data_IF_041604639962
#
_entry.id   IF_041604639962
#
_cell.length_a   1.000
_cell.length_b   1.000
_cell.length_c   1.000
_cell.angle_alpha   90.00
_cell.angle_beta   90.00
_cell.angle_gamma   90.00
#
_symmetry.space_group_name_H-M   'P 1'
#
loop_
_entity.id
_entity.type
_entity.pdbx_description
1 polymer ?
#
# COMPACT_ATOMS: atom_id res chain seq x y z
N UNK A 1 10.36 -31.21 -21.83
CA UNK A 1 10.25 -29.98 -21.13
C UNK A 1 11.01 -30.55 -19.50
N UNK A 2 10.77 -31.75 -18.76
CA UNK A 2 11.39 -32.16 -17.45
C UNK A 2 12.71 -32.59 -17.80
N UNK A 3 13.06 -33.25 -18.80
CA UNK A 3 14.83 -33.40 -18.97
C UNK A 3 15.88 -32.61 -18.95
N UNK A 4 14.96 -31.30 -19.70
CA UNK A 4 16.12 -30.24 -19.54
C UNK A 4 16.30 -29.52 -18.03
N UNK A 5 15.31 -29.58 -17.51
CA UNK A 5 15.58 -29.13 -16.48
C UNK A 5 16.50 -29.91 -15.08
N UNK A 6 16.34 -31.32 -15.59
CA UNK A 6 17.08 -32.21 -14.74
C UNK A 6 18.56 -31.63 -15.16
N UNK A 7 18.84 -31.93 -16.63
CA UNK A 7 20.09 -31.79 -17.32
C UNK A 7 20.55 -30.54 -16.82
N UNK A 8 19.93 -29.33 -16.39
CA UNK A 8 20.81 -28.43 -16.16
C UNK A 8 21.10 -28.27 -14.44
N UNK A 9 20.12 -29.09 -13.72
CA UNK A 9 20.59 -29.41 -12.27
C UNK A 9 21.34 -30.13 -12.39
N UNK A 10 21.80 -31.51 -13.19
CA UNK A 10 23.26 -31.99 -13.34
C UNK A 10 24.40 -31.26 -13.38
N UNK A 11 24.01 -30.39 -14.37
CA UNK A 11 25.32 -29.04 -15.21
C UNK A 11 25.57 -28.62 -13.49
N UNK A 12 24.82 -27.50 -12.82
CA UNK A 12 25.23 -27.35 -11.71
C UNK A 12 25.43 -28.05 -10.22
N UNK A 13 25.08 -28.93 -10.10
CA UNK A 13 25.94 -30.31 -9.43
C UNK A 13 27.37 -30.49 -9.66
N UNK A 14 27.76 -30.69 -10.96
CA UNK A 14 28.82 -30.64 -11.32
C UNK A 14 29.68 -29.48 -11.39
N UNK A 15 29.63 -28.36 -11.09
CA UNK A 15 29.73 -27.07 -10.83
C UNK A 15 29.96 -26.83 -9.22
N UNK A 16 29.87 -28.19 -8.17
CA UNK A 16 29.78 -27.90 -7.11
C UNK A 16 28.46 -27.53 -5.99
N UNK A 17 27.49 -26.66 -6.92
CA UNK A 17 26.92 -26.33 -6.44
C UNK A 17 25.57 -27.52 -5.59
N UNK A 18 25.58 -27.08 -4.29
CA UNK A 18 24.53 -28.01 -3.38
C UNK A 18 23.43 -27.51 -2.90
N UNK A 19 22.34 -28.49 -2.67
CA UNK A 19 20.79 -28.53 -1.86
C UNK A 19 20.10 -27.30 -2.67
N UNK A 20 20.11 -28.14 -4.06
CA UNK A 20 19.36 -27.52 -4.87
C UNK A 20 18.45 -28.64 -5.50
N UNK A 21 16.73 -28.66 -5.13
CA UNK A 21 15.84 -29.30 -5.73
C UNK A 21 15.44 -28.64 -6.97
N UNK A 22 14.34 -29.34 -8.28
CA UNK A 22 13.70 -28.90 -8.80
C UNK A 22 12.04 -29.22 -8.11
N UNK A 23 11.08 -28.03 -8.14
CA UNK A 23 9.47 -28.93 -8.00
C UNK A 23 9.10 -27.88 -9.34
N UNK A 24 8.10 -28.87 -9.57
CA UNK A 24 7.10 -28.67 -11.04
C UNK A 24 5.85 -28.16 -10.46
N UNK A 25 5.15 -26.86 -10.94
CA UNK A 25 4.17 -26.31 -10.56
C UNK A 25 3.47 -25.83 -12.30
N UNK A 26 2.42 -26.89 -12.65
CA UNK A 26 2.24 -26.64 -13.43
C UNK A 26 3.26 -26.42 -15.03
N UNK A 27 3.24 -25.67 -16.09
CA UNK A 27 4.08 -25.32 -17.21
C UNK A 27 5.49 -24.97 -16.76
N UNK A 28 5.40 -24.41 -15.30
CA UNK A 28 6.88 -23.69 -14.83
C UNK A 28 7.57 -24.84 -14.10
N UNK A 29 8.92 -24.40 -13.78
CA UNK A 29 10.01 -25.24 -12.83
C UNK A 29 10.53 -24.44 -12.42
N UNK A 30 10.67 -24.31 -10.78
CA UNK A 30 10.89 -23.65 -9.67
C UNK A 30 11.72 -24.87 -9.19
N UNK A 31 13.73 -23.90 -9.05
CA UNK A 31 14.70 -24.51 -8.24
C UNK A 31 14.52 -24.02 -7.01
N UNK A 32 14.73 -24.82 -5.69
CA UNK A 32 14.24 -24.16 -4.58
C UNK A 32 15.84 -24.59 -3.79
N UNK A 33 16.24 -23.60 -3.17
CA UNK A 33 17.74 -23.54 -2.39
C UNK A 33 17.53 -23.65 -1.05
N UNK A 34 17.79 -24.44 -0.14
CA UNK A 34 17.49 -24.53 1.27
C UNK A 34 18.77 -24.96 2.11
N UNK A 35 18.71 -24.04 3.07
CA UNK A 35 19.56 -24.15 3.89
C UNK A 35 19.33 -23.83 5.56
N UNK A 36 20.02 -24.40 6.28
CA UNK A 36 19.71 -24.62 7.78
C UNK A 36 21.03 -23.39 8.20
N UNK A 37 20.70 -22.44 8.56
CA UNK A 37 21.92 -21.68 9.56
C UNK A 37 21.42 -21.37 10.94
N UNK A 38 22.41 -21.10 12.03
CA UNK A 38 22.14 -20.70 13.33
C UNK A 38 22.28 -19.07 13.29
N UNK A 39 20.86 -19.27 14.28
CA UNK A 39 20.97 -17.47 14.14
C UNK A 39 21.18 -17.00 15.53
N UNK A 40 22.11 -16.07 15.73
CA UNK A 40 22.46 -15.43 17.24
C UNK A 40 21.70 -14.67 18.14
N UNK A 41 20.28 -13.73 17.18
CA UNK A 41 20.02 -13.15 18.16
C UNK A 41 18.45 -13.81 18.29
N UNK A 42 18.01 -15.08 17.47
CA UNK A 42 16.68 -16.12 17.94
C UNK A 42 17.90 -16.98 19.21
N UNK A 43 18.81 -17.65 19.14
CA UNK A 43 19.51 -18.78 19.45
C UNK A 43 18.58 -20.00 19.10
N UNK A 44 18.63 -19.72 17.97
CA UNK A 44 17.75 -21.39 17.52
C UNK A 44 18.58 -21.75 15.26
N UNK A 45 18.56 -22.91 15.71
CA UNK A 45 18.68 -23.52 13.91
C UNK A 45 17.39 -22.27 13.09
N UNK A 46 17.78 -21.65 12.04
CA UNK A 46 16.85 -21.09 11.21
C UNK A 46 17.44 -21.83 9.64
N UNK A 47 15.67 -22.31 9.19
CA UNK A 47 15.94 -23.14 8.21
C UNK A 47 15.52 -21.75 6.99
N UNK A 48 16.36 -21.73 5.68
CA UNK A 48 15.95 -20.48 4.93
C UNK A 48 15.69 -20.85 3.41
N UNK A 49 15.22 -20.60 2.79
CA UNK A 49 14.00 -21.37 1.58
C UNK A 49 14.71 -20.13 0.36
N UNK A 50 15.02 -20.62 -0.27
CA UNK A 50 15.44 -19.47 -1.92
C UNK A 50 14.32 -19.76 -3.26
N UNK A 51 13.32 -19.42 -3.55
CA UNK A 51 12.59 -19.87 -4.91
C UNK A 51 13.53 -18.79 -6.20
N UNK A 52 13.96 -19.88 -6.96
CA UNK A 52 14.03 -18.72 -8.30
C UNK A 52 13.14 -20.08 -9.20
N UNK A 53 12.77 -18.96 -10.29
CA UNK A 53 12.16 -19.32 -11.32
C UNK A 53 13.24 -19.67 -12.61
N UNK A 54 13.14 -21.48 -13.05
CA UNK A 54 14.10 -21.69 -14.09
C UNK A 54 13.51 -21.93 -15.42
N UNK A 55 13.81 -21.16 -16.24
CA UNK A 55 13.49 -20.79 -17.97
C UNK A 55 14.81 -22.10 -18.23
N UNK A 56 13.78 -23.17 -18.90
CA UNK A 56 14.72 -24.36 -19.42
C UNK A 56 15.62 -23.91 -20.76
N UNK A 57 15.73 -22.90 -21.52
CA UNK A 57 16.63 -22.09 -22.06
C UNK A 57 17.91 -21.22 -21.98
N UNK A 58 17.25 -20.18 -21.07
CA UNK A 58 17.63 -19.01 -20.43
C UNK A 58 18.68 -19.61 -19.07
N UNK A 59 18.26 -20.71 -18.31
CA UNK A 59 18.79 -20.67 -17.03
C UNK A 59 18.31 -20.64 -16.07
N UNK A 60 18.75 -20.14 -14.91
CA UNK A 60 18.24 -19.57 -13.68
C UNK A 60 17.63 -18.25 -13.84
N UNK A 61 16.33 -18.21 -14.26
CA UNK A 61 15.73 -16.68 -13.72
C UNK A 61 16.26 -15.83 -12.58
N UNK A 62 17.06 -14.85 -12.86
CA UNK A 62 17.51 -14.41 -11.21
C UNK A 62 16.39 -13.31 -10.93
N UNK A 63 15.73 -13.46 -9.84
CA UNK A 63 14.38 -12.47 -9.88
C UNK A 63 15.16 -11.04 -10.42
N UNK A 64 14.03 -10.74 -10.82
CA UNK A 64 14.52 -9.34 -11.49
C UNK A 64 14.30 -8.45 -9.53
N UNK A 65 15.40 -7.98 -9.43
CA UNK A 65 15.27 -7.96 -8.28
C UNK A 65 14.50 -6.67 -8.22
N UNK A 66 13.32 -6.66 -6.78
CA UNK A 66 12.15 -6.06 -6.61
C UNK A 66 12.52 -4.51 -6.96
N UNK A 67 12.11 -4.40 -8.00
CA UNK A 67 12.40 -2.67 -8.23
C UNK A 67 12.56 -1.63 -7.21
N UNK A 68 13.78 -1.36 -6.60
CA UNK A 68 13.91 0.07 -6.04
C UNK A 68 13.09 0.88 -6.90
N UNK A 69 11.75 0.86 -6.19
CA UNK A 69 11.52 2.00 -6.62
C UNK A 69 11.73 3.00 -6.16
N UNK A 70 12.45 3.97 -6.55
CA UNK A 70 12.46 5.14 -5.92
C UNK A 70 11.21 5.65 -5.69
N UNK A 71 10.92 5.74 -4.37
CA UNK A 71 9.82 5.69 -3.60
C UNK A 71 8.93 7.61 -4.11
N UNK A 72 9.87 7.86 -4.71
CA UNK A 72 9.49 9.30 -4.46
C UNK A 72 9.22 10.03 -6.30
N UNK A 73 9.44 8.85 -7.11
CA UNK A 73 9.39 8.94 -8.62
C UNK A 73 8.03 8.22 -9.25
N UNK A 74 7.69 7.24 -8.83
CA UNK A 74 6.65 6.29 -9.16
C UNK A 74 5.64 5.59 -8.45
N UNK A 75 4.70 7.11 -7.94
CA UNK A 75 3.79 7.00 -7.51
C UNK A 75 2.72 6.78 -8.71
N UNK A 76 1.56 5.65 -8.77
CA UNK A 76 1.29 5.88 -10.29
C UNK A 76 0.90 6.42 -10.96
N UNK A 77 0.52 6.69 -12.09
CA UNK A 77 -0.15 8.17 -12.59
C UNK A 77 -1.75 8.22 -12.27
N UNK A 78 -2.51 6.60 -11.94
CA UNK A 78 -4.16 7.03 -11.49
C UNK A 78 -4.00 7.52 -9.49
N UNK A 79 -2.94 7.10 -8.31
CA UNK A 79 -2.52 7.81 -7.52
C UNK A 79 -2.51 9.47 -7.47
N UNK A 80 -1.84 9.62 -8.18
CA UNK A 80 -1.87 10.85 -8.55
C UNK A 80 -3.12 11.54 -8.84
N UNK A 81 -3.89 11.36 -10.03
CA UNK A 81 -5.03 11.26 -10.54
C UNK A 81 -5.90 11.40 -9.28
N UNK A 82 -6.29 10.70 -8.33
CA UNK A 82 -7.21 10.07 -8.03
C UNK A 82 -6.93 10.73 -6.10
N UNK A 83 -5.53 11.07 -5.90
CA UNK A 83 -4.95 12.06 -4.95
C UNK A 83 -5.82 13.35 -5.16
N UNK A 84 -5.90 14.08 -6.13
CA UNK A 84 -5.68 15.40 -6.59
C UNK A 84 -7.16 15.63 -6.67
N UNK A 85 -8.11 14.52 -7.27
CA UNK A 85 -9.56 14.72 -7.29
C UNK A 85 -10.09 14.50 -6.13
N UNK A 86 -9.52 13.98 -4.59
CA UNK A 86 -9.93 13.76 -3.72
C UNK A 86 -9.61 15.41 -3.08
N UNK A 87 -7.97 15.50 -3.28
CA UNK A 87 -8.01 17.15 -2.56
C UNK A 87 -8.77 18.00 -2.97
N UNK A 88 -9.46 18.12 -4.49
CA UNK A 88 -10.00 18.87 -4.20
C UNK A 88 -11.84 18.82 -3.91
N UNK A 89 -11.89 17.96 -4.23
CA UNK A 89 -13.50 17.25 -3.39
C UNK A 89 -13.54 17.55 -1.66
N UNK A 90 -12.59 17.07 -1.46
CA UNK A 90 -12.16 17.76 -0.01
C UNK A 90 -12.08 19.49 0.67
N UNK A 91 -12.19 19.88 -0.56
CA UNK A 91 -11.06 21.19 -0.26
C UNK A 91 -12.01 21.71 0.54
N UNK A 92 -13.21 21.76 0.76
CA UNK A 92 -14.67 22.83 1.69
C UNK A 92 -14.74 22.12 3.08
N UNK A 93 -14.28 20.72 3.13
CA UNK A 93 -14.52 19.47 4.08
C UNK A 93 -13.88 19.88 4.57
N UNK A 94 -12.34 20.02 4.25
CA UNK A 94 -10.99 19.78 5.01
C UNK A 94 -11.05 20.79 6.21
N UNK A 95 -11.54 22.58 6.29
CA UNK A 95 -11.51 23.01 7.33
C UNK A 95 -12.11 22.28 8.61
N UNK A 96 -13.42 22.07 7.55
CA UNK A 96 -14.47 22.26 8.95
C UNK A 96 -13.62 20.29 9.86
N UNK A 97 -13.35 19.58 9.17
CA UNK A 97 -12.85 18.48 9.66
C UNK A 97 -11.08 18.40 10.12
N UNK A 98 -10.88 19.72 10.27
CA UNK A 98 -9.25 20.35 11.02
C UNK A 98 -9.66 20.73 12.13
N UNK A 99 -10.92 22.09 12.22
CA UNK A 99 -11.63 22.56 13.26
C UNK A 99 -12.42 21.27 14.05
N UNK A 100 -12.73 20.06 13.78
CA UNK A 100 -13.62 19.88 14.81
C UNK A 100 -12.75 18.59 15.24
N UNK A 101 -11.50 17.86 14.50
CA UNK A 101 -10.68 17.59 15.41
C UNK A 101 -9.01 17.92 15.35
N UNK A 102 -8.88 18.74 16.53
CA UNK A 102 -7.45 19.43 16.31
C UNK A 102 -6.52 18.40 16.83
N UNK A 103 -7.04 17.58 17.96
CA UNK A 103 -5.79 16.63 17.94
C UNK A 103 -5.48 15.61 17.39
N UNK A 104 -6.09 15.33 16.27
CA UNK A 104 -6.45 14.03 15.10
C UNK A 104 -6.92 14.32 13.62
N UNK A 105 -6.38 15.78 13.57
CA UNK A 105 -6.53 16.04 12.14
C UNK A 105 -6.13 15.81 10.88
N UNK A 106 -4.70 15.29 11.23
CA UNK A 106 -4.20 15.05 9.50
C UNK A 106 -4.66 13.55 9.67
N UNK A 107 -4.68 13.08 10.91
CA UNK A 107 -5.10 11.26 10.56
C UNK A 107 -6.69 11.40 10.22
N UNK A 108 -7.04 12.31 10.87
CA UNK A 108 -8.60 11.70 10.41
C UNK A 108 -8.89 12.23 8.74
N UNK A 109 -8.53 13.20 8.65
CA UNK A 109 -8.36 13.92 7.20
C UNK A 109 -7.92 12.99 5.90
N UNK A 110 -6.95 12.28 6.59
CA UNK A 110 -5.82 11.32 5.25
C UNK A 110 -7.00 9.99 5.79
N UNK A 111 -7.18 9.49 6.73
CA UNK A 111 -8.29 8.28 6.84
C UNK A 111 -9.59 8.34 5.93
N UNK A 112 -9.95 9.53 5.62
CA UNK A 112 -11.34 10.10 4.67
C UNK A 112 -10.60 9.74 3.41
N UNK A 113 -9.54 10.49 3.19
CA UNK A 113 -9.24 10.18 1.73
C UNK A 113 -8.67 9.14 1.49
N UNK A 114 -7.93 7.90 2.32
CA UNK A 114 -8.20 6.47 1.40
C UNK A 114 -9.41 5.31 1.66
N UNK A 115 -10.16 6.01 2.57
CA UNK A 115 -11.30 4.95 2.32
C UNK A 115 -12.46 5.41 1.08
N UNK A 116 -12.12 6.70 1.16
CA UNK A 116 -12.91 7.47 -0.43
C UNK A 116 -12.52 6.22 -1.57
N UNK A 117 -11.01 5.72 -1.57
CA UNK A 117 -10.97 4.86 -2.55
C UNK A 117 -11.10 3.60 -2.56
N UNK A 118 -11.87 3.34 -1.28
CA UNK A 118 -12.04 1.41 -0.63
C UNK A 118 -11.67 0.69 0.28
N UNK A 119 -12.05 0.06 0.28
CA UNK A 119 -12.20 -0.53 1.71
C UNK A 119 -11.14 -0.28 2.43
N UNK A 120 -10.40 0.31 3.41
CA UNK A 120 -9.00 -0.16 3.84
C UNK A 120 -8.92 -0.46 5.85
N UNK A 121 -8.96 -1.67 6.12
CA UNK A 121 -8.88 -2.10 6.97
C UNK A 121 -7.96 -1.06 8.09
N UNK A 122 -7.87 -0.99 9.49
CA UNK A 122 -7.26 -0.18 9.96
C UNK A 122 -5.40 -0.77 10.23
N UNK A 123 -5.27 -2.08 10.06
CA UNK A 123 -4.14 -2.51 10.09
C UNK A 123 -3.32 -2.27 8.77
N UNK A 124 -3.88 -1.45 7.58
CA UNK A 124 -3.28 -1.38 6.64
C UNK A 124 -3.61 0.25 6.08
N UNK A 125 -3.81 1.23 7.05
CA UNK A 125 -3.53 2.69 6.62
C UNK A 125 -2.65 3.25 6.51
N UNK A 126 -1.84 2.55 7.46
CA UNK A 126 -0.42 3.68 7.18
C UNK A 126 0.32 2.79 5.77
N UNK A 127 0.28 1.89 5.29
CA UNK A 127 0.77 1.35 4.21
C UNK A 127 0.07 1.92 2.70
N UNK A 128 -1.42 2.08 3.18
CA UNK A 128 -1.99 2.42 2.17
C UNK A 128 -1.37 4.32 1.77
N UNK A 129 -1.48 5.07 2.87
CA UNK A 129 -1.02 6.32 2.96
C UNK A 129 0.35 6.83 2.18
N UNK A 130 0.99 5.50 2.64
CA UNK A 130 2.59 6.17 2.16
C UNK A 130 3.06 5.62 0.78
N UNK A 131 1.82 4.85 0.38
CA UNK A 131 1.30 4.66 -1.30
C UNK A 131 0.62 5.50 -1.89
N UNK A 132 -0.21 5.90 -1.08
CA UNK A 132 -1.29 7.39 -1.77
C UNK A 132 -0.18 8.67 -2.04
N UNK A 133 -0.57 9.67 -3.33
CA UNK A 133 -0.04 10.34 -2.98
C UNK A 133 -0.10 11.90 -2.49
N UNK A 134 0.55 12.12 -1.68
CA UNK A 134 0.05 13.30 -0.55
C UNK A 134 0.22 14.83 -0.71
N UNK A 135 -0.75 15.45 -1.66
CA UNK A 135 -0.29 16.43 -2.03
C UNK A 135 -0.73 18.14 -1.06
N UNK A 136 -0.64 17.53 -0.21
CA UNK A 136 -0.92 18.59 1.01
C UNK A 136 0.21 18.26 2.41
N UNK A 137 1.30 17.47 1.57
CA UNK A 137 2.73 17.29 2.52
C UNK A 137 1.92 17.19 3.97
N UNK A 138 1.17 16.49 4.47
CA UNK A 138 1.06 16.29 5.60
C UNK A 138 1.51 14.75 6.33
N UNK A 139 1.70 14.77 7.65
CA UNK A 139 2.62 13.14 8.38
C UNK A 139 1.34 13.00 9.29
N UNK A 140 0.61 12.08 8.75
CA UNK A 140 -0.58 11.67 9.61
C UNK A 140 0.19 10.48 10.11
N UNK A 141 -0.53 10.38 12.02
CA UNK A 141 0.05 9.12 12.70
C UNK A 141 -0.95 7.89 12.50
N UNK A 142 -1.04 7.14 10.94
CA UNK A 142 -1.58 6.32 11.01
C UNK A 142 -1.27 4.69 11.33
N UNK A 143 -0.59 4.62 12.54
CA UNK A 143 -0.46 2.93 13.68
C UNK A 143 -1.73 2.81 14.09
N UNK A 144 -2.02 1.89 13.78
CA UNK A 144 -3.66 0.82 14.23
C UNK A 144 -4.40 1.43 15.37
N UNK A 145 -3.48 1.81 16.69
CA UNK A 145 -3.49 1.64 17.82
C UNK A 145 -3.88 3.27 18.13
N UNK A 146 -3.30 4.15 17.51
CA UNK A 146 -3.53 5.39 17.45
C UNK A 146 -4.94 6.17 16.40
N UNK A 147 -5.44 5.27 15.54
CA UNK A 147 -6.72 5.68 14.37
C UNK A 147 -6.99 4.78 15.13
N UNK A 148 -7.12 3.96 16.17
CA UNK A 148 -8.29 2.85 16.84
C UNK A 148 -8.66 4.00 17.33
N UNK A 149 -7.79 4.54 18.11
CA UNK A 149 -8.34 5.69 19.50
C UNK A 149 -8.65 6.57 19.03
N UNK A 150 -7.88 7.22 18.11
CA UNK A 150 -8.71 8.47 17.50
C UNK A 150 -10.33 8.23 16.61
N UNK A 151 -10.81 6.91 16.14
CA UNK A 151 -11.66 6.71 16.16
C UNK A 151 -13.20 6.34 16.95
N UNK A 152 -12.33 6.09 18.24
CA UNK A 152 -12.90 5.91 19.22
C UNK A 152 -13.52 7.06 19.75
N UNK A 153 -12.12 8.48 19.96
CA UNK A 153 -12.67 9.48 20.65
C UNK A 153 -13.99 9.96 19.64
N UNK A 154 -13.87 9.98 17.86
CA UNK A 154 -14.72 10.74 17.06
C UNK A 154 -15.67 10.01 17.85
N UNK A 155 -15.75 8.87 18.03
CA UNK A 155 -17.42 8.07 17.43
C UNK A 155 -18.15 8.08 19.18
N UNK A 156 -17.54 8.73 20.08
CA UNK A 156 -18.28 8.72 21.21
C UNK A 156 -18.37 10.05 21.87
N UNK A 157 -17.87 11.26 20.58
CA UNK A 157 -18.08 12.53 20.59
C UNK A 157 -19.33 13.06 19.68
N UNK A 158 -20.54 12.96 20.48
CA UNK A 158 -21.54 13.17 19.57
C UNK A 158 -21.74 14.77 19.25
N UNK A 159 -21.26 15.93 20.04
CA UNK A 159 -21.38 17.17 19.99
C UNK A 159 -20.54 17.32 18.62
N UNK A 160 -19.17 16.89 18.30
CA UNK A 160 -18.13 17.39 17.37
C UNK A 160 -18.70 16.58 16.34
N UNK A 161 -19.32 15.36 16.17
CA UNK A 161 -19.98 14.70 14.81
C UNK A 161 -20.82 15.66 14.23
N UNK A 162 -21.87 16.54 15.75
CA UNK A 162 -23.00 17.21 15.20
C UNK A 162 -22.87 18.64 14.37
N UNK A 163 -21.77 18.99 14.70
CA UNK A 163 -20.51 20.22 14.38
C UNK A 163 -20.04 19.95 12.18
N UNK A 164 -19.64 18.70 12.21
CA UNK A 164 -19.40 17.79 11.45
C UNK A 164 -20.67 17.83 10.04
N UNK A 165 -21.89 17.58 10.90
CA UNK A 165 -22.99 16.93 9.99
C UNK A 165 -23.81 18.42 9.51
N UNK A 166 -24.02 19.14 10.68
CA UNK A 166 -24.78 20.08 10.15
C UNK A 166 -23.66 21.08 9.20
N UNK A 167 -22.31 21.35 9.81
CA UNK A 167 -21.37 21.91 8.73
C UNK A 167 -21.57 21.93 7.14
N UNK A 168 -21.76 20.40 6.99
CA UNK A 168 -22.06 19.38 5.45
C UNK A 168 -23.22 19.99 5.42
N UNK A 169 -24.43 19.75 6.43
CA UNK A 169 -25.85 20.03 5.60
C UNK A 169 -26.03 21.03 5.40
N UNK A 170 -25.37 22.62 6.05
CA UNK A 170 -25.58 24.00 5.77
C UNK A 170 -25.02 24.38 4.30
N UNK A 171 -23.80 23.67 4.30
CA UNK A 171 -22.61 23.69 3.09
C UNK A 171 -23.84 22.98 1.83
N UNK A 172 -24.76 21.67 2.02
CA UNK A 172 -25.21 21.24 1.25
C UNK A 172 -26.06 21.93 0.06
N UNK A 173 -25.99 23.19 -0.22
CA UNK A 173 -26.59 23.82 -1.14
C UNK A 173 -25.32 24.07 -2.28
N UNK A 174 -24.32 23.62 -2.28
CA UNK A 174 -22.84 23.30 -2.94
C UNK A 174 -22.74 22.34 -3.93
N UNK A 175 -23.56 21.33 -3.68
CA UNK A 175 -23.82 20.06 -4.62
C UNK A 175 -24.28 20.68 -6.06
N UNK A 176 -25.46 21.48 -6.28
CA UNK A 176 -25.97 21.73 -7.57
C UNK A 176 -25.49 23.12 -7.99
N UNK A 177 -24.59 24.09 -7.70
CA UNK A 177 -24.17 24.99 -7.73
C UNK A 177 -22.71 24.81 -8.15
N UNK A 178 -21.90 24.44 -7.05
CA UNK A 178 -20.53 24.37 -7.85
C UNK A 178 -20.06 23.88 -8.97
N UNK A 179 -20.67 22.23 -9.32
CA UNK A 179 -20.44 21.55 -10.58
C UNK A 179 -20.85 22.03 -11.55
N UNK A 180 -21.74 22.89 -12.08
CA UNK A 180 -22.61 24.24 -13.36
C UNK A 180 -21.87 25.37 -12.89
N UNK A 181 -20.78 25.66 -12.24
CA UNK A 181 -20.34 26.70 -12.28
C UNK A 181 -19.14 26.86 -12.95
N UNK A 182 -18.46 25.36 -12.52
CA UNK A 182 -16.76 25.23 -13.04
C UNK A 182 -16.87 24.52 -14.03
N UNK A 183 -17.94 23.90 -14.90
CA UNK A 183 -17.66 23.45 -16.34
C UNK A 183 -17.97 24.66 -17.28
N UNK A 184 -18.34 25.81 -16.69
CA UNK A 184 -18.76 27.20 -17.51
C UNK A 184 -17.58 28.14 -17.54
N UNK A 185 -16.17 27.57 -16.79
CA UNK A 185 -14.88 28.36 -17.16
C UNK A 185 -14.01 27.91 -17.85
N UNK A 186 -14.05 26.43 -18.75
CA UNK A 186 -13.51 25.39 -18.81
C UNK A 186 -13.90 25.47 -20.16
N UNK A 187 -14.66 26.24 -20.79
CA UNK A 187 -15.93 26.24 -22.32
C UNK A 187 -15.24 27.80 -22.67
#
# INVERSE_FOLDING_TARGET
>A
MEQRARDWLEGERSKGVKRLEIENRGSKHYVYESTTHWDSILKKRVKTSKYKELDPERGLIEPQGMKEYDDELVRNVTEYGNAMLLRLAMEDLKPLLISAFPDGRDAIYALSMIRACGNVPLKRSKVVWEKFYNPDAISPNMNPGAVSKLLRTVGVDRDVQDIVFQGILDQSNFTAKGLVSRASLLS
#
